data_IF_058996561192
#
_entry.id   IF_058996561192
#
_cell.length_a   1.000
_cell.length_b   1.000
_cell.length_c   1.000
_cell.angle_alpha   90.00
_cell.angle_beta   90.00
_cell.angle_gamma   90.00
#
_symmetry.space_group_name_H-M   'P 1'
#
loop_
_entity.id
_entity.type
_entity.pdbx_description
1 polymer ?
#
# COMPACT_ATOMS: atom_id res chain seq x y z
N UNK A 1 8.71 -36.61 -47.88
CA UNK A 1 8.21 -35.69 -47.24
C UNK A 1 7.81 -35.84 -45.24
N UNK A 2 9.26 -36.27 -45.08
CA UNK A 2 9.89 -35.29 -44.02
C UNK A 2 9.33 -33.86 -43.46
N UNK A 3 10.00 -33.98 -42.05
CA UNK A 3 10.12 -32.86 -41.41
C UNK A 3 8.72 -32.37 -40.90
N UNK A 4 8.24 -33.36 -39.98
CA UNK A 4 7.38 -32.22 -38.52
C UNK A 4 7.60 -33.21 -37.27
N UNK A 5 8.79 -33.53 -36.74
CA UNK A 5 9.67 -33.98 -35.55
C UNK A 5 10.63 -33.29 -35.02
N UNK A 6 10.27 -31.78 -34.95
CA UNK A 6 11.53 -30.86 -33.63
C UNK A 6 10.50 -30.27 -32.97
N UNK A 7 9.55 -30.73 -32.32
CA UNK A 7 8.66 -29.81 -31.79
C UNK A 7 8.46 -30.28 -30.53
N UNK A 8 9.02 -31.59 -29.92
CA UNK A 8 8.52 -32.37 -28.53
C UNK A 8 9.85 -32.34 -28.02
N UNK A 9 10.56 -31.53 -28.24
CA UNK A 9 12.18 -31.59 -27.49
C UNK A 9 12.14 -30.15 -26.75
N UNK A 10 11.46 -29.50 -25.78
CA UNK A 10 11.92 -28.80 -25.15
C UNK A 10 11.28 -29.04 -23.77
N UNK A 11 11.04 -29.72 -23.04
CA UNK A 11 10.96 -30.65 -21.81
C UNK A 11 11.99 -31.50 -21.54
N UNK A 12 12.43 -30.43 -20.09
CA UNK A 12 13.69 -31.79 -19.39
C UNK A 12 14.26 -30.35 -19.38
N UNK A 13 14.00 -29.56 -18.24
CA UNK A 13 15.82 -28.57 -17.89
C UNK A 13 14.71 -28.32 -16.74
N UNK A 14 14.68 -29.08 -15.38
CA UNK A 14 14.41 -28.93 -14.19
C UNK A 14 15.98 -29.04 -13.80
N UNK A 15 16.77 -27.98 -13.34
CA UNK A 15 18.05 -28.27 -12.72
C UNK A 15 17.70 -28.28 -11.40
N UNK A 16 18.01 -29.58 -10.68
CA UNK A 16 17.47 -29.92 -9.36
C UNK A 16 19.24 -29.20 -8.87
N UNK A 17 19.28 -27.67 -8.38
CA UNK A 17 20.14 -27.25 -6.96
C UNK A 17 19.93 -28.19 -6.07
N UNK A 18 20.63 -28.96 -6.15
CA UNK A 18 20.96 -29.53 -4.29
C UNK A 18 21.80 -28.66 -3.83
N UNK A 19 21.51 -27.97 -2.80
CA UNK A 19 22.50 -27.33 -1.84
C UNK A 19 23.07 -28.11 -0.96
N UNK A 20 24.28 -27.78 -0.85
CA UNK A 20 25.33 -28.70 -0.01
C UNK A 20 24.86 -28.07 1.53
N UNK A 21 24.38 -29.18 2.27
CA UNK A 21 24.01 -29.17 3.90
C UNK A 21 25.42 -28.75 4.53
N UNK A 22 26.00 -27.93 5.26
CA UNK A 22 27.06 -27.94 5.94
C UNK A 22 26.54 -28.07 7.33
N UNK A 23 27.54 -28.86 8.15
CA UNK A 23 27.10 -29.04 9.54
C UNK A 23 27.74 -27.87 10.91
N UNK A 24 26.65 -26.93 11.10
CA UNK A 24 26.60 -25.79 11.92
C UNK A 24 25.71 -25.69 12.92
N UNK A 25 25.63 -26.05 14.03
CA UNK A 25 24.38 -26.34 14.77
C UNK A 25 24.59 -26.10 15.42
N UNK A 26 24.02 -24.72 15.38
CA UNK A 26 23.97 -23.32 15.87
C UNK A 26 22.33 -23.53 16.67
N UNK A 27 22.13 -23.82 18.54
CA UNK A 27 20.96 -23.46 18.91
C UNK A 27 20.27 -22.78 18.62
N UNK A 28 18.84 -22.71 17.48
CA UNK A 28 18.14 -21.97 17.07
C UNK A 28 16.87 -21.55 18.06
N UNK A 29 16.79 -20.45 18.74
CA UNK A 29 15.28 -20.53 19.39
C UNK A 29 14.00 -20.73 18.57
N UNK A 30 13.23 -21.24 18.47
CA UNK A 30 12.16 -21.35 17.37
C UNK A 30 10.96 -20.42 17.48
N UNK A 31 11.18 -19.37 16.98
CA UNK A 31 10.09 -18.30 17.15
C UNK A 31 8.54 -18.94 17.38
N UNK A 32 7.41 -18.63 17.54
CA UNK A 32 6.32 -18.75 17.76
C UNK A 32 5.42 -18.16 16.61
N UNK A 33 5.62 -16.65 16.39
CA UNK A 33 5.34 -16.04 16.19
C UNK A 33 6.12 -14.54 15.05
N UNK A 34 6.13 -13.76 14.28
CA UNK A 34 6.30 -12.51 13.78
C UNK A 34 5.66 -11.44 13.33
N UNK A 35 5.86 -10.26 13.59
CA UNK A 35 5.36 -9.04 13.61
C UNK A 35 6.11 -8.45 12.32
N UNK A 36 6.04 -8.10 11.37
CA UNK A 36 6.52 -7.08 10.56
C UNK A 36 5.72 -5.91 9.87
N UNK A 37 6.33 -4.61 10.40
CA UNK A 37 5.84 -3.27 9.98
C UNK A 37 6.88 -2.68 9.07
N UNK A 38 5.92 -1.76 8.23
CA UNK A 38 6.47 -0.81 7.04
C UNK A 38 5.73 0.04 6.88
N UNK A 39 6.75 1.64 6.29
CA UNK A 39 6.46 2.20 5.62
C UNK A 39 6.61 2.01 3.93
N UNK A 40 5.29 2.14 3.07
CA UNK A 40 5.16 2.41 1.53
C UNK A 40 5.12 3.92 1.34
N UNK A 41 6.55 4.55 0.51
CA UNK A 41 6.30 5.59 -0.05
C UNK A 41 6.54 5.37 -1.31
N UNK A 42 5.87 6.39 -2.45
CA UNK A 42 6.09 6.40 -3.82
C UNK A 42 5.38 7.25 -4.54
N UNK A 43 5.93 7.57 -5.74
CA UNK A 43 5.45 8.94 -5.89
C UNK A 43 4.12 9.95 -5.85
N UNK A 44 2.81 8.67 -6.01
CA UNK A 44 1.79 9.30 -5.99
C UNK A 44 0.61 9.25 -4.58
N UNK A 45 1.45 8.87 -3.63
CA UNK A 45 1.41 8.18 -1.90
C UNK A 45 2.27 7.70 -1.20
N UNK A 46 1.45 7.18 0.26
CA UNK A 46 2.19 6.85 1.18
C UNK A 46 1.17 5.29 1.33
N UNK A 47 1.96 4.55 2.34
CA UNK A 47 0.89 3.69 2.73
C UNK A 47 1.45 3.11 4.20
N UNK A 48 1.05 2.45 4.96
CA UNK A 48 1.41 1.53 6.38
C UNK A 48 1.13 0.01 5.59
N UNK A 49 2.27 -1.19 5.97
CA UNK A 49 1.86 -2.11 6.39
C UNK A 49 2.32 -3.04 7.43
N UNK A 50 1.33 -3.93 8.01
CA UNK A 50 1.43 -4.68 8.35
C UNK A 50 0.90 -6.45 8.56
N UNK A 51 2.16 -6.96 9.34
CA UNK A 51 1.82 -8.65 8.78
C UNK A 51 2.09 -9.17 10.02
N UNK A 52 1.46 -10.51 10.58
CA UNK A 52 1.62 -10.98 11.72
C UNK A 52 1.57 -12.48 10.93
N UNK A 53 2.65 -12.85 11.04
CA UNK A 53 3.44 -14.51 10.37
C UNK A 53 3.18 -15.70 11.53
N UNK A 54 2.41 -16.49 11.27
CA UNK A 54 2.19 -17.37 12.58
C UNK A 54 3.15 -18.56 11.86
N UNK A 55 4.07 -19.23 12.48
CA UNK A 55 5.13 -20.28 12.41
C UNK A 55 3.60 -21.43 12.11
N UNK A 56 3.13 -22.13 11.11
CA UNK A 56 2.61 -23.75 11.09
C UNK A 56 3.66 -24.78 10.97
N UNK A 57 4.94 -24.82 10.13
CA UNK A 57 5.98 -25.75 10.00
C UNK A 57 7.77 -24.96 10.52
N UNK A 58 8.40 -25.30 10.67
CA UNK A 58 10.33 -24.66 10.52
C UNK A 58 10.12 -24.21 9.57
N UNK A 59 9.65 -24.39 8.34
CA UNK A 59 10.00 -23.37 7.24
C UNK A 59 9.20 -23.04 6.82
N UNK A 60 7.40 -22.73 7.08
CA UNK A 60 6.57 -22.58 6.22
C UNK A 60 5.36 -21.51 7.56
N UNK A 61 4.96 -20.24 7.20
CA UNK A 61 4.85 -19.13 8.09
C UNK A 61 3.14 -18.69 7.38
N UNK A 62 2.36 -18.76 7.39
CA UNK A 62 1.33 -18.19 7.39
C UNK A 62 0.96 -16.79 7.56
N UNK A 63 0.85 -15.64 6.76
CA UNK A 63 0.88 -14.70 6.60
C UNK A 63 -0.36 -14.04 6.73
N UNK A 64 -0.81 -12.83 7.90
CA UNK A 64 -2.09 -12.27 7.83
C UNK A 64 -1.78 -10.81 7.62
N UNK A 65 -2.42 -9.76 7.18
CA UNK A 65 -1.50 -8.62 6.61
C UNK A 65 -3.05 -7.80 6.47
N UNK A 66 -2.64 -6.27 6.92
CA UNK A 66 -3.02 -5.13 6.67
C UNK A 66 -2.32 -4.44 5.95
N UNK A 67 -2.86 -3.33 5.18
CA UNK A 67 -2.23 -2.33 4.34
C UNK A 67 -3.08 -1.56 4.13
N UNK A 68 -2.41 -0.53 4.69
CA UNK A 68 -3.62 1.04 4.40
C UNK A 68 -2.28 1.65 2.91
N UNK A 69 -3.59 2.41 2.23
CA UNK A 69 -3.15 3.61 1.25
C UNK A 69 -3.41 4.80 0.91
N UNK A 70 -3.02 5.75 1.18
CA UNK A 70 -3.15 6.96 0.78
C UNK A 70 -2.92 7.46 -0.64
N UNK A 71 -3.28 7.19 -1.55
CA UNK A 71 -3.09 7.83 -3.33
C UNK A 71 -3.80 9.06 -3.39
N UNK A 72 -2.70 10.14 -3.83
CA UNK A 72 -3.37 11.48 -4.72
C UNK A 72 -2.92 11.05 -6.37
N UNK A 73 -3.76 11.87 -6.83
CA UNK A 73 -4.01 12.11 -7.83
C UNK A 73 -3.51 13.37 -8.54
N UNK A 74 -2.49 12.64 -9.96
CA UNK A 74 -1.09 13.23 -10.30
C UNK A 74 -1.45 14.97 -10.41
N UNK A 75 -2.81 15.25 -10.82
CA UNK A 75 -2.88 16.50 -10.84
C UNK A 75 -3.74 17.76 -10.27
N UNK A 76 -3.47 16.75 -8.70
CA UNK A 76 -3.54 17.31 -7.77
C UNK A 76 -2.59 18.72 -7.63
N UNK A 77 -3.02 20.06 -7.98
CA UNK A 77 -2.17 21.06 -6.95
C UNK A 77 -2.63 21.58 -5.51
N UNK A 78 -1.73 21.70 -5.03
CA UNK A 78 -1.66 22.84 -3.92
C UNK A 78 -2.10 24.06 -3.76
N UNK A 79 -3.05 24.97 -3.41
CA UNK A 79 -3.46 26.04 -3.51
C UNK A 79 -3.65 26.44 -1.99
N UNK A 80 -3.66 27.93 -2.12
CA UNK A 80 -3.67 28.39 -0.39
C UNK A 80 -4.13 29.73 -1.20
N UNK A 81 -5.01 30.20 -0.23
CA UNK A 81 -5.65 31.70 -0.50
C UNK A 81 -4.80 33.21 -0.12
N UNK A 82 -4.52 33.57 -0.90
CA UNK A 82 -3.91 34.40 -0.58
C UNK A 82 -3.88 35.83 -0.17
N UNK A 83 -5.46 36.09 0.31
CA UNK A 83 -6.09 37.12 1.15
C UNK A 83 -5.83 36.78 2.66
N UNK A 84 -5.25 35.75 3.03
CA UNK A 84 -5.36 35.22 4.71
C UNK A 84 -4.08 34.11 4.44
N UNK A 85 -3.29 34.82 5.28
CA UNK A 85 -2.11 34.01 6.24
C UNK A 85 -2.23 32.73 6.81
N UNK A 86 -3.21 32.92 7.70
CA UNK A 86 -3.84 31.33 8.33
C UNK A 86 -4.49 30.70 7.74
N UNK A 87 -4.73 30.74 6.17
CA UNK A 87 -5.46 30.04 5.05
C UNK A 87 -4.78 28.33 5.51
N UNK A 88 -5.31 27.58 5.57
CA UNK A 88 -4.75 26.07 5.63
C UNK A 88 -4.96 25.86 3.90
N UNK A 89 -3.86 25.45 3.17
CA UNK A 89 -3.65 24.89 1.93
C UNK A 89 -4.44 24.22 1.72
N UNK A 90 -4.92 23.78 0.55
CA UNK A 90 -6.21 22.66 -0.06
C UNK A 90 -6.15 22.83 -1.60
N UNK A 91 -6.55 21.80 -1.91
CA UNK A 91 -6.47 21.31 -3.50
C UNK A 91 -7.45 21.39 -4.33
N UNK A 92 -6.89 22.76 -4.89
CA UNK A 92 -8.21 22.91 -5.65
C UNK A 92 -8.90 21.56 -6.98
N UNK A 93 -9.92 21.24 -7.37
CA UNK A 93 -10.61 21.14 -8.08
C UNK A 93 -10.63 19.38 -7.52
N UNK A 94 -10.45 18.85 -6.37
CA UNK A 94 -10.05 17.64 -5.88
C UNK A 94 -11.87 17.47 -5.00
N UNK A 95 -12.21 16.47 -5.79
CA UNK A 95 -13.48 16.51 -5.11
C UNK A 95 -13.30 15.26 -3.91
N UNK A 96 -12.81 14.37 -4.06
CA UNK A 96 -12.75 13.31 -3.45
C UNK A 96 -11.18 12.90 -3.07
N UNK A 97 -10.57 12.29 -2.09
CA UNK A 97 -9.90 11.52 -1.55
C UNK A 97 -10.18 10.25 -1.66
N UNK A 98 -8.51 9.42 -2.49
CA UNK A 98 -8.85 8.11 -2.15
C UNK A 98 -7.79 7.21 -1.07
N UNK A 99 -8.61 6.35 -0.42
CA UNK A 99 -7.70 5.44 0.37
C UNK A 99 -8.29 4.04 0.28
N UNK A 100 -7.05 3.02 0.25
CA UNK A 100 -7.23 1.79 0.03
C UNK A 100 -7.05 0.79 1.31
N UNK A 101 -7.85 0.29 1.52
CA UNK A 101 -7.46 -0.96 2.51
C UNK A 101 -7.50 -2.64 1.75
N UNK A 102 -6.52 -3.11 2.52
CA UNK A 102 -5.78 -4.21 1.68
C UNK A 102 -5.35 -5.08 2.62
N UNK A 103 -6.60 -6.08 3.43
CA UNK A 103 -6.42 -6.88 3.78
C UNK A 103 -6.00 -8.25 3.11
N UNK A 104 -4.43 -8.87 3.30
CA UNK A 104 -4.07 -9.94 2.63
C UNK A 104 -3.87 -11.04 3.86
N UNK A 105 -3.94 -11.93 2.77
CA UNK A 105 -3.78 -13.38 3.28
C UNK A 105 -2.95 -14.32 2.40
N UNK A 106 -2.03 -15.05 3.22
CA UNK A 106 -0.78 -15.23 2.35
C UNK A 106 0.01 -16.53 3.03
N UNK A 107 1.23 -16.76 2.30
CA UNK A 107 2.35 -17.97 3.23
C UNK A 107 3.75 -17.54 2.63
N UNK A 108 4.63 -17.08 3.77
CA UNK A 108 6.03 -17.61 3.19
C UNK A 108 6.56 -18.76 3.49
N UNK A 109 7.27 -19.44 2.84
CA UNK A 109 7.97 -20.61 2.74
C UNK A 109 9.44 -19.92 2.64
N UNK A 110 10.38 -20.80 3.66
CA UNK A 110 11.54 -20.53 3.39
C UNK A 110 12.34 -22.03 2.90
N UNK A 111 12.76 -20.98 1.56
CA UNK A 111 13.43 -22.84 0.41
C UNK A 111 14.81 -22.84 1.10
N UNK A 112 15.66 -21.54 1.40
CA UNK A 112 16.96 -21.96 2.06
C UNK A 112 17.25 -21.28 3.56
N UNK A 113 17.71 -22.62 4.33
CA UNK A 113 18.20 -22.13 5.35
C UNK A 113 19.52 -21.43 5.61
N UNK A 114 19.41 -20.29 6.35
CA UNK A 114 20.58 -19.34 6.66
C UNK A 114 21.16 -20.41 7.48
N UNK A 115 22.60 -21.12 7.06
CA UNK A 115 22.97 -21.96 7.82
C UNK A 115 24.22 -21.73 8.28
N UNK A 116 24.72 -20.89 7.52
CA UNK A 116 25.99 -19.68 8.47
C UNK A 116 25.91 -18.38 8.93
N UNK A 117 26.59 -17.28 9.10
CA UNK A 117 26.41 -16.19 9.32
C UNK A 117 26.66 -15.29 8.40
N UNK A 118 27.28 -15.62 7.13
CA UNK A 118 26.71 -14.90 5.55
C UNK A 118 26.04 -15.39 4.96
N UNK A 119 25.16 -16.67 5.37
CA UNK A 119 24.43 -17.32 4.31
C UNK A 119 23.39 -16.17 4.20
N UNK A 120 22.65 -16.72 2.83
CA UNK A 120 21.63 -15.63 2.51
C UNK A 120 20.05 -16.54 2.75
N UNK A 121 18.96 -16.10 3.32
CA UNK A 121 18.33 -16.64 3.19
C UNK A 121 16.84 -16.08 2.09
N UNK A 122 16.81 -17.23 1.49
CA UNK A 122 15.93 -17.14 0.18
C UNK A 122 14.19 -17.52 0.78
N UNK A 123 13.52 -16.56 0.33
CA UNK A 123 11.96 -16.65 0.79
C UNK A 123 11.30 -16.98 -0.38
N UNK A 124 10.34 -18.16 -0.52
CA UNK A 124 9.21 -17.43 -1.40
C UNK A 124 7.74 -16.82 -1.05
N UNK A 125 7.20 -15.83 -1.11
CA UNK A 125 6.47 -14.85 -0.79
C UNK A 125 5.15 -14.75 -1.33
N UNK A 126 3.78 -15.58 -0.86
CA UNK A 126 2.67 -15.22 -2.03
C UNK A 126 1.78 -14.70 -1.15
N UNK A 127 0.83 -13.59 -1.87
CA UNK A 127 -0.42 -13.00 -1.15
C UNK A 127 -1.62 -13.05 -1.86
N UNK A 128 -2.51 -13.19 -1.24
CA UNK A 128 -4.11 -12.83 -2.55
C UNK A 128 -5.02 -11.67 -0.88
N UNK A 129 -5.61 -10.78 -1.47
CA UNK A 129 -6.72 -10.32 -1.01
C UNK A 129 -7.52 -9.83 -1.46
N UNK A 130 -8.97 -9.60 -0.71
CA UNK A 130 -9.56 -8.26 -1.26
C UNK A 130 -9.06 -6.90 -1.18
N UNK A 131 -9.11 -5.62 -2.21
CA UNK A 131 -8.40 -4.31 -2.17
C UNK A 131 -9.60 -3.40 -2.03
N UNK A 132 -10.08 -3.25 -0.79
CA UNK A 132 -11.26 -2.15 -0.51
C UNK A 132 -10.89 -0.48 -0.57
N UNK A 133 -10.82 -0.30 -1.73
CA UNK A 133 -10.71 1.29 -2.43
C UNK A 133 -12.02 2.35 -1.12
N UNK A 134 -11.72 2.90 -0.79
CA UNK A 134 -12.44 3.95 -0.05
C UNK A 134 -12.58 5.59 -0.34
N UNK A 135 -13.59 5.52 -0.79
CA UNK A 135 -13.70 7.08 -1.56
C UNK A 135 -14.36 8.24 -0.73
N UNK A 136 -13.59 8.95 -0.16
CA UNK A 136 -14.02 9.97 0.43
C UNK A 136 -14.46 11.62 0.09
N UNK A 137 -15.20 11.98 0.35
CA UNK A 137 -15.82 13.31 -0.31
C UNK A 137 -14.88 14.36 0.50
N UNK A 138 -14.13 15.34 -0.02
CA UNK A 138 -13.69 16.67 0.52
C UNK A 138 -14.51 17.56 0.72
N UNK A 139 -14.21 18.42 1.98
CA UNK A 139 -14.76 19.33 2.43
C UNK A 139 -13.63 20.67 2.50
N UNK A 140 -14.29 21.23 2.31
CA UNK A 140 -13.74 22.76 2.30
C UNK A 140 -14.41 23.54 3.17
N UNK A 141 -13.47 24.45 4.08
CA UNK A 141 -13.97 26.53 4.73
C UNK A 141 -14.50 27.17 3.47
N UNK A 142 -15.45 27.23 3.32
CA UNK A 142 -16.05 28.42 2.23
C UNK A 142 -16.23 29.57 3.13
N UNK A 143 -15.83 31.14 2.52
CA UNK A 143 -16.29 32.00 3.16
C UNK A 143 -17.54 32.60 2.62
N UNK A 144 -18.69 33.30 3.05
CA UNK A 144 -19.82 33.88 2.96
C UNK A 144 -19.96 35.06 3.44
N UNK A 145 -19.88 36.33 3.14
CA UNK A 145 -20.42 36.02 1.57
C UNK A 145 -19.08 36.10 0.39
N UNK A 146 -19.39 35.76 -0.72
CA UNK A 146 -18.08 35.44 -1.70
C UNK A 146 -17.39 36.98 -1.72
N UNK A 147 -17.27 37.49 -0.87
CA UNK A 147 -16.80 39.37 -0.85
C UNK A 147 -15.70 38.74 0.02
N UNK A 148 -14.45 38.99 0.21
CA UNK A 148 -13.10 39.15 0.88
C UNK A 148 -13.40 40.45 1.13
N UNK A 149 -13.22 40.94 2.77
CA UNK A 149 -12.98 39.99 3.87
C UNK A 149 -14.56 39.35 4.10
N UNK A 150 -14.00 38.05 4.15
CA UNK A 150 -15.06 37.01 4.55
C UNK A 150 -16.16 37.16 6.45
N UNK A 151 -17.26 37.03 6.32
CA UNK A 151 -17.99 37.54 7.54
C UNK A 151 -18.15 36.08 8.09
N UNK A 152 -18.38 34.92 7.19
CA UNK A 152 -18.75 33.56 7.90
C UNK A 152 -17.61 32.92 7.33
N UNK A 153 -17.30 31.53 8.08
CA UNK A 153 -16.69 30.57 7.51
C UNK A 153 -17.41 29.13 7.77
N UNK A 154 -18.04 28.83 6.97
CA UNK A 154 -19.07 27.49 6.86
C UNK A 154 -18.28 26.21 6.53
N UNK A 155 -18.19 25.09 6.43
CA UNK A 155 -17.94 23.95 6.38
C UNK A 155 -18.57 22.95 5.14
N UNK A 156 -18.28 22.68 4.17
CA UNK A 156 -19.02 22.92 3.04
C UNK A 156 -18.63 21.58 2.25
N UNK A 157 -19.10 20.35 1.33
CA UNK A 157 -18.59 19.34 0.50
C UNK A 157 -18.38 20.32 -0.55
N UNK A 158 -17.15 20.39 -1.14
CA UNK A 158 -16.55 20.63 -2.31
C UNK A 158 -17.27 20.35 -3.63
N UNK A 159 -17.78 21.08 -4.26
CA UNK A 159 -18.23 21.00 -5.75
C UNK A 159 -17.64 22.18 -5.99
N UNK A 160 -17.31 21.89 -7.48
CA UNK A 160 -16.54 22.86 -8.86
C UNK A 160 -17.47 23.35 -9.04
N UNK A 161 -18.43 23.20 -9.34
CA UNK A 161 -19.49 23.82 -10.10
C UNK A 161 -19.98 25.41 -9.41
N UNK A 162 -19.89 25.43 -7.87
CA UNK A 162 -20.42 26.69 -6.63
C UNK A 162 -18.83 26.98 -6.55
N UNK A 163 -17.98 26.52 -6.22
CA UNK A 163 -17.03 26.59 -5.39
C UNK A 163 -15.81 27.32 -5.78
N UNK A 164 -15.49 28.48 -6.06
CA UNK A 164 -14.31 28.60 -7.09
C UNK A 164 -13.34 29.25 -6.07
N UNK A 165 -12.00 29.35 -6.55
CA UNK A 165 -10.84 29.75 -6.11
C UNK A 165 -11.18 30.99 -4.74
N UNK A 166 -11.70 31.96 -4.88
CA UNK A 166 -12.16 33.48 -4.62
C UNK A 166 -13.11 32.75 -3.38
N UNK A 167 -13.84 31.85 -3.14
CA UNK A 167 -14.65 31.42 -1.90
C UNK A 167 -13.81 30.69 -0.81
N UNK A 168 -13.03 29.94 -1.42
CA UNK A 168 -12.41 28.58 -0.82
C UNK A 168 -11.32 29.89 0.19
N UNK A 169 -11.70 29.57 1.67
CA UNK A 169 -11.04 29.74 2.63
C UNK A 169 -9.62 28.74 3.28
N UNK A 170 -10.38 27.87 3.10
CA UNK A 170 -9.18 26.45 3.10
C UNK A 170 -9.91 24.84 3.11
N UNK A 171 -8.66 24.06 3.48
CA UNK A 171 -9.28 22.94 3.58
C UNK A 171 -9.99 22.71 5.36
N UNK A 172 -11.02 21.92 5.03
CA UNK A 172 -11.55 21.54 6.50
C UNK A 172 -10.87 20.43 7.25
N UNK A 173 -11.04 20.06 8.24
CA UNK A 173 -11.00 18.74 9.07
C UNK A 173 -10.85 17.33 8.49
N UNK A 174 -10.19 16.70 8.65
CA UNK A 174 -9.88 14.69 7.79
C UNK A 174 -10.81 14.46 8.57
N UNK A 175 -11.71 14.51 9.78
CA UNK A 175 -12.94 13.82 10.01
C UNK A 175 -13.98 13.73 9.56
N UNK A 176 -13.92 15.23 8.86
CA UNK A 176 -15.52 15.43 7.93
C UNK A 176 -15.69 14.44 6.78
N UNK A 177 -16.63 14.19 6.37
CA UNK A 177 -17.24 13.17 5.59
C UNK A 177 -16.57 11.64 5.50
N UNK A 178 -16.25 11.31 6.29
CA UNK A 178 -16.48 10.11 6.53
C UNK A 178 -17.71 8.97 6.98
N UNK A 179 -19.08 9.72 7.34
CA UNK A 179 -19.66 9.39 7.16
C UNK A 179 -20.46 8.82 5.84
N UNK A 180 -20.26 9.85 4.78
CA UNK A 180 -20.64 10.05 3.32
C UNK A 180 -19.22 9.08 2.39
N UNK A 181 -18.70 8.09 3.08
CA UNK A 181 -17.45 7.24 2.30
C UNK A 181 -18.20 6.19 1.31
N UNK A 182 -17.95 5.98 -0.03
CA UNK A 182 -18.01 5.25 -0.82
C UNK A 182 -16.74 4.22 -1.05
N UNK A 183 -17.03 3.18 -0.73
CA UNK A 183 -16.78 1.64 -0.70
C UNK A 183 -16.61 1.01 -2.12
N UNK A 184 -15.63 0.75 -2.78
CA UNK A 184 -15.17 0.47 -4.22
C UNK A 184 -14.65 -1.12 -3.76
N UNK A 185 -14.87 -2.11 -3.77
CA UNK A 185 -14.23 -3.51 -4.05
C UNK A 185 -13.63 -3.59 -5.37
N UNK A 186 -12.48 -4.56 -4.93
CA UNK A 186 -11.62 -4.58 -6.04
C UNK A 186 -10.83 -6.19 -4.94
N UNK A 187 -9.78 -7.09 -5.97
CA UNK A 187 -9.31 -7.32 -5.85
C UNK A 187 -7.27 -7.19 -5.93
N UNK A 188 -6.40 -8.40 -5.10
CA UNK A 188 -4.92 -8.29 -5.74
C UNK A 188 -4.59 -9.39 -5.19
N UNK A 189 -3.73 -9.72 -6.06
CA UNK A 189 -2.65 -10.67 -5.64
C UNK A 189 -1.28 -10.29 -5.68
N UNK A 190 -0.27 -10.80 -4.67
CA UNK A 190 1.21 -10.25 -4.71
C UNK A 190 1.54 -11.81 -5.28
N UNK A 191 2.73 -12.23 -5.89
CA UNK A 191 3.33 -13.12 -6.54
C UNK A 191 5.19 -12.31 -6.45
N UNK A 192 5.92 -13.41 -5.86
CA UNK A 192 7.68 -13.20 -5.17
C UNK A 192 8.01 -11.77 -6.34
N UNK A 193 8.66 -11.37 -5.72
CA UNK A 193 9.45 -10.24 -6.28
C UNK A 193 10.58 -10.04 -5.09
N UNK A 194 11.12 -10.67 -4.35
CA UNK A 194 12.03 -10.47 -3.55
C UNK A 194 13.25 -11.15 -2.82
N UNK A 195 14.21 -10.57 -3.36
CA UNK A 195 15.02 -11.36 -2.93
C UNK A 195 16.15 -10.46 -1.61
N UNK A 196 16.27 -11.20 -0.32
CA UNK A 196 15.95 -10.66 1.17
C UNK A 196 17.36 -10.97 1.18
N UNK A 197 17.83 -9.31 0.64
CA UNK A 197 19.42 -9.67 1.18
C UNK A 197 20.03 -8.84 2.78
N UNK A 198 20.11 -9.52 3.70
CA UNK A 198 19.90 -8.71 4.97
C UNK A 198 21.52 -8.19 5.25
N UNK A 199 20.90 -6.60 5.74
CA UNK A 199 22.40 -5.57 6.00
C UNK A 199 23.29 -6.21 7.08
N UNK A 200 24.10 -5.93 6.96
CA UNK A 200 25.01 -6.57 8.03
C UNK A 200 25.17 -6.02 9.41
#
# INVERSE_FOLDING_TARGET
>A
MRILLPLLLSVLGVAHVSAQQTIYEESRVPYKRELIGGVLIHGDGWGLQFYHAKYNTARERRLLGLELVGMKHPKEIKSFNPYYEDSRGYFYGKANSFMILRPTYGQKLQITDKIRRSGVEVNFIWGVGPSLGLLKPVYLQIGKPDRIPYANIVTERYDPAVHDVQNIYGRATWFNGLDEMKLYPGGFGRSPSALNIPGK
#
